data_IF_230089182837
#
_entry.id   IF_230089182837
#
_cell.length_a   1.000
_cell.length_b   1.000
_cell.length_c   1.000
_cell.angle_alpha   90.00
_cell.angle_beta   90.00
_cell.angle_gamma   90.00
#
_symmetry.space_group_name_H-M   'P 1'
#
loop_
_entity.id
_entity.type
_entity.pdbx_description
1 polymer ?
#
# COMPACT_ATOMS: atom_id res chain seq x y z
N UNK A 1 18.62 4.88 -15.37
CA UNK A 1 18.31 5.95 -15.73
C UNK A 1 18.11 6.93 -14.34
N UNK A 2 19.47 7.75 -14.09
CA UNK A 2 19.33 8.34 -13.25
C UNK A 2 18.76 10.02 -13.97
N UNK A 3 18.34 10.13 -13.27
CA UNK A 3 17.62 11.57 -13.26
C UNK A 3 18.76 12.76 -12.59
N UNK A 4 19.02 13.94 -13.20
CA UNK A 4 19.95 15.34 -12.44
C UNK A 4 19.11 15.70 -11.35
N UNK A 5 19.95 16.15 -10.56
CA UNK A 5 19.17 17.51 -9.73
C UNK A 5 19.23 18.64 -10.18
N UNK A 6 18.09 19.36 -10.00
CA UNK A 6 18.45 20.90 -10.59
C UNK A 6 18.73 21.53 -9.60
N UNK A 7 19.96 22.27 -9.91
CA UNK A 7 20.70 23.52 -8.90
C UNK A 7 19.72 24.85 -9.30
N UNK A 8 19.17 25.05 -8.08
CA UNK A 8 18.56 26.60 -7.95
C UNK A 8 19.71 27.39 -6.83
N UNK A 9 19.93 28.68 -8.00
CA UNK A 9 20.44 29.40 -7.38
C UNK A 9 19.95 30.61 -5.96
N UNK A 10 20.36 30.37 -5.01
CA UNK A 10 19.91 31.51 -3.76
C UNK A 10 20.26 32.25 -4.03
N UNK A 11 18.97 33.61 -4.08
CA UNK A 11 19.68 35.15 -3.92
C UNK A 11 19.77 35.71 -2.50
N UNK A 12 20.62 36.29 -1.57
CA UNK A 12 20.83 36.77 -0.62
C UNK A 12 19.67 37.92 -0.36
N UNK A 13 19.14 38.28 0.97
CA UNK A 13 19.07 39.58 1.18
C UNK A 13 17.40 39.52 1.57
N UNK A 14 16.77 39.35 2.61
CA UNK A 14 16.30 40.61 3.73
C UNK A 14 15.77 40.01 5.07
N UNK A 15 15.51 40.36 5.80
CA UNK A 15 15.64 40.54 7.37
C UNK A 15 14.84 40.15 7.88
N UNK A 16 15.33 39.15 8.69
CA UNK A 16 14.87 38.69 10.60
C UNK A 16 13.12 39.53 10.88
N UNK A 17 12.33 38.66 10.98
CA UNK A 17 11.48 38.64 12.02
C UNK A 17 11.16 37.84 12.91
N UNK A 18 11.90 37.68 13.93
CA UNK A 18 11.19 36.57 15.02
C UNK A 18 10.15 36.61 15.30
N UNK A 19 9.28 35.46 14.17
CA UNK A 19 7.64 35.34 15.15
C UNK A 19 7.91 33.85 15.95
N UNK A 20 8.20 33.86 17.19
CA UNK A 20 7.45 32.66 17.79
C UNK A 20 6.20 31.99 17.31
N UNK A 21 6.45 31.47 16.65
CA UNK A 21 5.47 30.72 16.77
C UNK A 21 5.10 28.85 17.42
N UNK A 22 4.34 29.51 18.44
CA UNK A 22 4.42 27.86 19.10
C UNK A 22 3.68 26.72 18.25
N UNK A 23 4.32 25.91 17.70
CA UNK A 23 4.19 24.42 17.23
C UNK A 23 3.43 24.11 18.06
N UNK A 24 1.94 24.22 17.96
CA UNK A 24 1.54 23.31 19.07
C UNK A 24 1.60 21.76 18.69
N UNK A 25 2.45 20.78 19.61
CA UNK A 25 2.61 19.50 18.86
C UNK A 25 1.41 18.74 18.65
N UNK A 26 1.23 18.55 17.45
CA UNK A 26 0.40 17.76 16.85
C UNK A 26 0.35 16.54 16.70
N UNK A 27 -0.32 15.26 17.96
CA UNK A 27 0.23 14.08 18.08
C UNK A 27 -0.16 13.29 17.14
N UNK A 28 -0.85 14.11 15.59
CA UNK A 28 -1.89 13.03 14.89
C UNK A 28 -0.73 12.60 13.80
N UNK A 29 0.78 12.40 13.73
CA UNK A 29 1.06 11.72 12.49
C UNK A 29 1.56 10.49 13.07
N UNK A 30 0.56 9.96 13.74
CA UNK A 30 0.85 8.68 14.39
C UNK A 30 -0.08 7.73 13.58
N UNK A 31 0.52 7.17 12.48
CA UNK A 31 0.52 5.84 11.41
C UNK A 31 -1.24 6.26 10.83
N UNK A 32 -0.80 6.58 9.78
CA UNK A 32 -1.88 6.27 8.48
C UNK A 32 -2.24 5.13 8.49
N UNK A 33 -2.78 4.18 8.99
CA UNK A 33 -3.28 2.81 8.69
C UNK A 33 -3.68 3.44 6.76
N UNK A 34 -3.24 2.43 6.20
CA UNK A 34 -3.35 2.35 4.74
C UNK A 34 -5.07 2.07 4.79
N UNK A 35 -5.27 3.14 4.09
CA UNK A 35 -6.71 3.65 3.97
C UNK A 35 -7.03 2.87 2.84
N UNK A 36 -6.94 1.52 2.47
CA UNK A 36 -7.34 -0.15 1.32
C UNK A 36 -7.39 -0.81 2.38
N UNK A 37 -6.96 -0.75 3.58
CA UNK A 37 -6.90 -2.15 4.31
C UNK A 37 -8.16 -1.60 5.62
N UNK A 38 -9.02 -3.36 6.12
CA UNK A 38 -10.09 -3.37 6.80
C UNK A 38 -9.56 -2.56 8.06
N UNK A 39 -10.67 -1.81 8.92
CA UNK A 39 -10.52 -1.61 10.07
C UNK A 39 -10.46 -3.22 10.76
N UNK A 40 -10.83 -4.25 11.11
CA UNK A 40 -11.01 -5.44 11.36
C UNK A 40 -8.98 -5.31 11.59
N UNK A 41 -8.41 -5.74 10.30
CA UNK A 41 -7.12 -5.56 10.36
C UNK A 41 -6.32 -4.44 10.97
N UNK A 42 -6.42 -3.17 11.45
CA UNK A 42 -6.18 -2.55 12.35
C UNK A 42 -5.95 -2.71 13.54
N UNK A 43 -7.19 -3.02 13.92
CA UNK A 43 -7.67 -3.65 15.33
C UNK A 43 -6.90 -5.14 15.69
N UNK A 44 -6.80 -6.00 14.72
CA UNK A 44 -5.50 -7.24 14.92
C UNK A 44 -4.22 -6.94 15.27
N UNK A 45 -3.64 -6.39 14.30
CA UNK A 45 -2.36 -5.23 14.36
C UNK A 45 -2.38 -5.40 15.52
N UNK A 46 -3.05 -4.08 16.19
CA UNK A 46 -3.09 -3.70 17.57
C UNK A 46 -3.58 -4.32 18.83
N UNK A 47 -3.84 -5.30 19.06
CA UNK A 47 -4.15 -6.75 19.81
C UNK A 47 -3.34 -7.67 19.79
N UNK A 48 -2.42 -7.60 18.74
CA UNK A 48 -1.21 -8.76 18.82
C UNK A 48 0.13 -8.14 19.41
N UNK A 49 0.00 -6.60 20.30
CA UNK A 49 1.23 -6.13 20.60
C UNK A 49 2.68 -6.58 20.21
N UNK A 50 2.76 -6.80 18.46
CA UNK A 50 4.00 -7.29 18.40
C UNK A 50 4.73 -8.81 18.40
N UNK A 51 3.62 -9.51 19.08
CA UNK A 51 3.80 -10.79 18.97
C UNK A 51 3.46 -11.73 17.58
N UNK A 52 5.27 -11.81 17.15
CA UNK A 52 5.41 -12.13 15.54
C UNK A 52 4.00 -13.40 15.21
N UNK A 53 3.87 -14.59 15.94
CA UNK A 53 2.50 -15.41 15.46
C UNK A 53 1.36 -14.73 14.88
N UNK A 54 0.91 -13.69 16.26
CA UNK A 54 -0.41 -12.82 16.01
C UNK A 54 -0.58 -12.42 14.90
N UNK A 55 1.22 -11.68 14.56
CA UNK A 55 0.86 -10.34 13.40
C UNK A 55 1.23 -11.43 12.33
N UNK A 56 1.43 -12.43 11.81
CA UNK A 56 1.32 -13.43 10.73
C UNK A 56 -0.55 -13.66 10.68
N UNK A 57 -1.06 -14.25 11.94
CA UNK A 57 -2.33 -14.55 11.79
C UNK A 57 -3.35 -13.01 11.14
N UNK A 58 -3.08 -12.22 11.71
CA UNK A 58 -3.90 -10.51 11.06
C UNK A 58 -3.50 -10.73 9.63
N UNK A 59 -2.09 -10.73 9.24
CA UNK A 59 -1.56 -10.41 8.08
C UNK A 59 -2.40 -11.66 7.17
N UNK A 60 -2.69 -12.54 7.51
CA UNK A 60 -2.71 -13.74 6.83
C UNK A 60 -4.31 -13.38 6.03
N UNK A 61 -5.18 -12.92 7.30
CA UNK A 61 -7.03 -13.17 7.46
C UNK A 61 -7.08 -11.94 6.26
N UNK A 62 -6.35 -10.95 6.32
CA UNK A 62 -6.39 -9.47 5.74
C UNK A 62 -6.13 -9.74 4.15
N UNK A 63 -5.06 -10.39 3.92
CA UNK A 63 -4.46 -11.18 2.77
C UNK A 63 -5.58 -11.82 1.89
N UNK A 64 -6.16 -12.22 2.69
CA UNK A 64 -7.89 -13.50 2.27
C UNK A 64 -8.75 -12.49 1.84
N UNK A 65 -9.20 -11.54 2.68
CA UNK A 65 -10.13 -10.41 2.28
C UNK A 65 -9.80 -9.53 1.39
N UNK A 66 -8.69 -9.13 1.06
CA UNK A 66 -8.62 -8.15 -0.10
C UNK A 66 -8.29 -9.02 -1.31
N UNK A 67 -8.01 -10.49 -1.42
CA UNK A 67 -8.24 -11.32 -2.41
C UNK A 67 -9.58 -11.28 -2.84
N UNK A 68 -10.64 -11.35 -2.17
CA UNK A 68 -11.49 -11.56 -2.05
C UNK A 68 -12.40 -10.42 -2.95
N UNK A 69 -11.99 -9.29 -2.28
CA UNK A 69 -12.16 -7.96 -2.69
C UNK A 69 -11.68 -7.74 -4.27
N UNK A 70 -10.64 -8.01 -4.21
CA UNK A 70 -9.68 -7.91 -6.06
C UNK A 70 -10.34 -8.68 -7.00
N UNK A 71 -10.92 -9.56 -6.76
CA UNK A 71 -11.80 -10.94 -7.24
C UNK A 71 -12.82 -10.34 -7.63
N UNK A 72 -13.69 -9.80 -6.72
CA UNK A 72 -15.21 -9.20 -7.10
C UNK A 72 -15.26 -8.24 -7.59
N UNK A 73 -14.07 -7.48 -7.63
CA UNK A 73 -14.05 -5.86 -8.27
C UNK A 73 -13.49 -6.24 -9.60
N UNK A 74 -12.37 -7.16 -10.07
CA UNK A 74 -11.62 -7.46 -11.27
C UNK A 74 -13.34 -8.21 -12.20
N UNK A 75 -13.92 -9.28 -11.78
CA UNK A 75 -15.50 -9.71 -11.87
C UNK A 75 -16.36 -8.55 -12.33
N UNK A 76 -16.89 -7.74 -11.67
CA UNK A 76 -17.59 -6.88 -11.91
C UNK A 76 -16.99 -5.82 -13.12
N UNK A 77 -15.49 -5.28 -13.15
CA UNK A 77 -15.30 -4.90 -13.74
C UNK A 77 -15.48 -5.24 -15.18
N UNK A 78 -14.32 -6.80 -15.20
CA UNK A 78 -14.50 -8.11 -16.59
C UNK A 78 -16.43 -7.64 -17.23
N UNK A 79 -17.41 -7.22 -16.58
CA UNK A 79 -18.99 -7.87 -17.01
C UNK A 79 -19.30 -6.66 -17.77
N UNK A 80 -18.65 -4.84 -17.44
CA UNK A 80 -18.86 -4.21 -17.76
C UNK A 80 -18.11 -3.67 -19.20
N UNK A 81 -17.12 -4.52 -19.53
CA UNK A 81 -16.23 -3.86 -20.72
C UNK A 81 -16.29 -4.73 -21.75
N UNK A 82 -15.86 -4.05 -22.95
CA UNK A 82 -15.68 -4.64 -24.17
C UNK A 82 -14.96 -5.47 -24.87
N UNK A 83 -14.82 -6.59 -25.42
CA UNK A 83 -13.77 -7.91 -25.63
C UNK A 83 -12.54 -7.27 -26.03
N UNK A 84 -11.97 -6.20 -26.45
CA UNK A 84 -10.58 -5.73 -26.62
C UNK A 84 -10.27 -4.84 -25.08
N UNK A 85 -11.03 -4.51 -24.02
CA UNK A 85 -11.13 -4.20 -23.12
C UNK A 85 -10.69 -4.99 -22.69
N UNK A 86 -11.71 -6.10 -22.51
CA UNK A 86 -11.74 -7.65 -21.26
C UNK A 86 -9.65 -7.93 -21.46
N UNK A 87 -9.45 -8.01 -22.98
CA UNK A 87 -8.08 -8.44 -22.87
C UNK A 87 -7.34 -7.67 -22.73
N UNK A 88 -6.74 -6.78 -22.82
CA UNK A 88 -6.21 -5.64 -21.84
C UNK A 88 -6.17 -6.15 -20.66
N UNK A 89 -7.53 -5.91 -19.63
CA UNK A 89 -7.67 -6.06 -18.84
C UNK A 89 -6.86 -7.05 -17.80
N UNK A 90 -7.16 -8.54 -18.39
CA UNK A 90 -6.76 -9.82 -18.29
C UNK A 90 -4.93 -9.77 -18.40
N UNK A 91 -4.38 -9.20 -19.46
CA UNK A 91 -2.95 -8.63 -19.58
C UNK A 91 -2.45 -7.88 -18.05
N UNK A 92 -2.90 -6.81 -18.02
CA UNK A 92 -2.53 -6.18 -17.05
C UNK A 92 -2.53 -6.70 -15.58
N UNK A 93 -4.17 -7.55 -15.38
CA UNK A 93 -3.90 -8.07 -14.48
C UNK A 93 -2.63 -9.15 -14.03
N UNK A 94 -2.55 -10.04 -14.87
CA UNK A 94 -1.55 -10.99 -14.81
C UNK A 94 0.38 -10.31 -14.53
N UNK A 95 0.62 -9.34 -15.27
CA UNK A 95 1.27 -8.07 -15.31
C UNK A 95 1.54 -7.39 -13.67
N UNK A 96 0.72 -7.30 -13.33
CA UNK A 96 0.38 -6.95 -12.14
C UNK A 96 0.59 -7.81 -10.96
N UNK A 97 0.05 -8.78 -10.90
CA UNK A 97 0.20 -10.51 -10.08
C UNK A 97 1.40 -10.60 -9.71
N UNK A 98 2.56 -10.53 -10.97
CA UNK A 98 4.12 -10.64 -11.22
C UNK A 98 4.62 -9.49 -10.66
N UNK A 99 4.18 -8.49 -10.64
CA UNK A 99 4.58 -7.20 -10.18
C UNK A 99 4.75 -7.58 -8.64
N UNK A 100 3.28 -8.00 -8.01
CA UNK A 100 3.40 -7.82 -6.67
C UNK A 100 4.26 -8.95 -6.37
N UNK A 101 4.19 -9.82 -6.77
CA UNK A 101 4.82 -11.26 -5.87
C UNK A 101 6.31 -11.20 -5.99
N UNK A 102 7.06 -10.51 -7.41
CA UNK A 102 8.31 -10.06 -7.47
C UNK A 102 8.93 -9.14 -6.57
N UNK A 103 7.95 -8.04 -6.47
CA UNK A 103 8.12 -6.93 -5.57
C UNK A 103 7.97 -7.36 -4.31
N UNK A 104 7.36 -8.44 -3.72
CA UNK A 104 7.25 -8.19 -2.26
C UNK A 104 8.11 -9.31 -2.06
N UNK A 105 8.71 -10.59 -2.60
CA UNK A 105 9.60 -11.44 -2.07
C UNK A 105 10.58 -10.71 -2.22
N UNK A 106 11.21 -9.29 -2.59
CA UNK A 106 12.32 -8.18 -2.60
C UNK A 106 12.30 -7.79 -0.71
N UNK A 107 11.57 -7.89 0.17
CA UNK A 107 11.43 -7.57 1.01
C UNK A 107 11.67 -8.88 1.86
N UNK A 108 12.07 -10.20 0.74
CA UNK A 108 11.71 -10.99 1.72
C UNK A 108 13.30 -11.25 2.06
N UNK A 109 13.98 -10.66 2.89
CA UNK A 109 15.50 -11.08 3.22
C UNK A 109 15.37 -12.37 4.20
N UNK A 110 16.63 -13.70 3.81
CA UNK A 110 16.82 -14.17 4.15
C UNK A 110 17.31 -14.18 5.70
N UNK A 111 18.17 -13.48 5.75
CA UNK A 111 19.00 -13.03 7.00
C UNK A 111 18.10 -11.67 8.09
N UNK A 112 16.87 -11.28 7.47
CA UNK A 112 16.50 -10.53 8.22
C UNK A 112 15.14 -10.55 9.36
N UNK A 113 15.08 -12.17 9.72
CA UNK A 113 14.36 -12.79 10.43
C UNK A 113 13.11 -12.82 9.93
N UNK A 114 12.09 -12.43 11.23
CA UNK A 114 11.04 -12.21 11.29
C UNK A 114 10.97 -10.88 10.90
N UNK A 115 11.15 -9.80 10.66
CA UNK A 115 10.54 -9.00 10.51
C UNK A 115 11.08 -8.57 9.02
N UNK A 116 11.73 -9.17 8.40
CA UNK A 116 11.54 -9.67 6.60
C UNK A 116 10.64 -9.99 6.01
N UNK A 117 10.59 -11.46 7.06
CA UNK A 117 8.69 -12.36 6.61
C UNK A 117 7.71 -11.29 6.74
N UNK A 118 7.87 -10.19 8.03
CA UNK A 118 6.73 -9.28 8.47
C UNK A 118 6.46 -8.23 6.91
N UNK A 119 7.72 -7.97 6.87
CA UNK A 119 7.67 -6.56 5.55
C UNK A 119 7.22 -7.69 4.42
N UNK A 120 7.49 -8.24 4.03
CA UNK A 120 6.70 -9.59 2.79
C UNK A 120 5.42 -9.59 3.02
N UNK A 121 4.89 -10.22 4.16
CA UNK A 121 3.71 -10.20 4.30
C UNK A 121 2.74 -9.21 4.27
N UNK A 122 3.34 -7.55 4.76
CA UNK A 122 2.58 -6.60 4.43
C UNK A 122 2.83 -5.94 2.95
N UNK A 123 3.56 -6.05 2.69
CA UNK A 123 3.75 -5.73 0.81
C UNK A 123 2.48 -6.48 0.21
N UNK A 124 2.27 -7.43 0.56
CA UNK A 124 1.60 -8.84 -0.07
C UNK A 124 0.23 -7.72 0.20
N UNK A 125 -0.70 -7.59 1.62
CA UNK A 125 -1.31 -7.40 1.78
C UNK A 125 -1.99 -5.76 1.16
N UNK A 126 -1.05 -4.78 1.29
CA UNK A 126 -1.13 -3.31 1.23
C UNK A 126 -1.36 -3.20 -0.65
N UNK A 127 -0.21 -3.95 -1.17
CA UNK A 127 -0.69 -3.95 -2.90
C UNK A 127 -1.58 -4.35 -3.29
N UNK A 128 -2.41 -5.89 -2.65
CA UNK A 128 -3.06 -6.24 -3.32
C UNK A 128 -4.65 -5.35 -2.50
N UNK A 129 -4.67 -4.46 -1.59
CA UNK A 129 -5.70 -3.61 -1.04
C UNK A 129 -5.71 -2.37 -2.16
N UNK A 130 -4.72 -2.03 -2.26
CA UNK A 130 -4.35 -0.73 -3.34
C UNK A 130 -5.40 -0.98 -4.95
N UNK A 131 -4.61 -2.24 -5.20
CA UNK A 131 -5.37 -2.58 -6.55
C UNK A 131 -6.56 -3.39 -6.20
N UNK A 132 -7.20 -4.04 -5.26
CA UNK A 132 -9.22 -4.27 -5.15
C UNK A 132 -9.65 -3.03 -5.23
N UNK A 133 -9.21 -1.85 -4.84
CA UNK A 133 -9.20 -0.59 -4.65
C UNK A 133 -9.62 0.39 -6.23
N UNK A 134 -8.35 -0.14 -6.78
CA UNK A 134 -8.43 0.72 -8.23
C UNK A 134 -9.11 0.10 -9.20
N UNK A 135 -9.72 -1.09 -8.84
CA UNK A 135 -10.48 -2.03 -9.90
C UNK A 135 -11.81 -1.50 -9.77
N UNK A 136 -12.20 -1.28 -7.82
CA UNK A 136 -13.30 -0.90 -8.01
C UNK A 136 -13.70 0.48 -8.12
N UNK A 137 -12.52 1.56 -8.47
CA UNK A 137 -12.73 3.06 -8.79
C UNK A 137 -12.85 2.71 -10.34
N UNK A 138 -12.33 2.07 -11.23
CA UNK A 138 -12.72 2.03 -12.29
C UNK A 138 -14.24 1.24 -12.58
N UNK A 139 -14.58 1.01 -12.00
CA UNK A 139 -16.29 0.08 -12.13
C UNK A 139 -17.58 1.13 -12.26
N UNK A 140 -16.90 2.67 -12.14
CA UNK A 140 -17.82 3.57 -11.63
C UNK A 140 -18.17 3.87 -10.55
N UNK A 141 -19.54 5.02 -10.20
CA UNK A 141 -20.21 4.99 -9.25
C UNK A 141 -21.62 3.74 -9.63
#
# INVERSE_FOLDING_TARGET
>A
MIIPPASRLISPASKVMVICLAILWNPQLLAAADENTTKEFSVCMEQSQGVTPKMFDCLGDELDRQNARLNDNYKKLMSKLSPNRKKKLLEAQRAWIKFRDTNCDFYFDPDGGSAARIAASDCSVTTTAARAKELKDLTGP
#
